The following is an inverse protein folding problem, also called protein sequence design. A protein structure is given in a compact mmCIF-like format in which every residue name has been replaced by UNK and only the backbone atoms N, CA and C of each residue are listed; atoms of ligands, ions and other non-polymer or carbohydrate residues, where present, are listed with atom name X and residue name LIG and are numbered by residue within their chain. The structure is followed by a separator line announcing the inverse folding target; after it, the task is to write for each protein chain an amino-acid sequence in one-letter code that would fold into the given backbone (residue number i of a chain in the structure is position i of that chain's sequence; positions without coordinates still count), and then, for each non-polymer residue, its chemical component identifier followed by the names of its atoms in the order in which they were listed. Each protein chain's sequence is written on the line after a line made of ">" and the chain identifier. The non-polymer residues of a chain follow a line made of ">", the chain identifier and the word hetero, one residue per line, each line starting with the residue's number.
data_IF_959965550211
#
_entry.id   IF_959965550211
#
_cell.length_a   1.000
_cell.length_b   1.000
_cell.length_c   1.000
_cell.angle_alpha   90.00
_cell.angle_beta   90.00
_cell.angle_gamma   90.00
#
_symmetry.space_group_name_H-M   'P 1'
#
loop_
_entity.id
_entity.type
_entity.pdbx_description
1 polymer ?
#
# COMPACT_ATOMS: atom_id res chain seq x y z
N UNK A 1 -20.04 8.77 14.78
CA UNK A 1 -19.46 7.61 15.73
C UNK A 1 -17.99 6.87 14.61
N UNK A 2 -17.20 7.37 14.27
CA UNK A 2 -15.91 6.62 13.19
C UNK A 2 -15.49 4.88 14.02
N UNK A 3 -16.12 4.56 13.19
CA UNK A 3 -15.46 3.05 13.50
C UNK A 3 -14.14 2.49 13.25
N UNK A 4 -13.58 1.61 13.86
CA UNK A 4 -11.87 1.62 14.07
C UNK A 4 -11.39 1.34 12.83
N UNK A 5 -11.77 0.64 11.91
CA UNK A 5 -11.76 0.26 10.57
C UNK A 5 -11.65 1.66 9.81
N UNK A 6 -12.17 2.60 10.29
CA UNK A 6 -11.94 4.16 9.35
C UNK A 6 -10.37 5.11 10.23
N UNK A 7 -10.29 4.33 10.70
CA UNK A 7 -8.57 4.98 11.61
C UNK A 7 -7.67 4.64 10.32
N UNK A 8 -7.78 3.79 10.44
CA UNK A 8 -6.42 3.05 9.09
C UNK A 8 -6.28 4.11 7.72
N UNK A 9 -7.42 4.34 7.00
CA UNK A 9 -6.91 5.16 6.42
C UNK A 9 -6.80 6.65 6.59
N UNK A 10 -7.07 7.09 7.78
CA UNK A 10 -6.36 8.44 8.41
C UNK A 10 -4.88 8.28 9.04
N UNK A 11 -4.62 7.23 9.65
CA UNK A 11 -3.10 7.51 9.47
C UNK A 11 -2.58 7.28 8.01
N UNK A 12 -3.13 6.42 7.19
CA UNK A 12 -2.07 6.00 6.24
C UNK A 12 -2.11 7.96 5.36
N UNK A 13 -3.23 8.69 5.49
CA UNK A 13 -2.98 9.65 4.88
C UNK A 13 -2.38 11.00 5.55
N UNK A 14 -2.28 10.78 7.05
CA UNK A 14 -1.12 11.17 7.78
C UNK A 14 -0.04 11.47 7.43
N UNK A 15 0.62 10.21 7.51
CA UNK A 15 1.74 9.52 6.77
C UNK A 15 2.12 10.22 5.40
N UNK A 16 1.54 9.76 4.81
CA UNK A 16 1.08 10.38 3.30
C UNK A 16 1.98 11.73 3.06
N UNK A 17 0.92 12.66 4.22
CA UNK A 17 1.23 14.34 4.32
C UNK A 17 2.58 14.32 5.05
N UNK A 18 3.08 13.95 6.31
CA UNK A 18 3.84 14.09 6.83
C UNK A 18 5.07 13.92 6.31
N UNK A 19 5.39 12.33 5.69
CA UNK A 19 6.31 12.06 4.42
C UNK A 19 6.53 12.64 3.28
N UNK A 20 6.23 13.59 2.92
CA UNK A 20 5.34 14.14 1.64
C UNK A 20 5.72 13.10 0.96
N UNK A 21 4.88 11.91 0.54
CA UNK A 21 4.63 11.20 -0.17
C UNK A 21 4.09 11.75 -1.64
N UNK A 22 4.69 11.71 -2.78
CA UNK A 22 3.88 11.95 -4.01
C UNK A 22 3.72 10.70 -4.63
N UNK A 23 3.95 9.43 -4.92
CA UNK A 23 3.24 8.45 -5.19
C UNK A 23 3.07 7.31 -4.03
N UNK A 24 2.18 6.67 -3.92
CA UNK A 24 1.81 5.27 -2.95
C UNK A 24 0.93 4.43 -3.31
N UNK A 25 1.33 3.41 -3.56
CA UNK A 25 0.35 1.92 -4.30
C UNK A 25 0.07 1.35 -2.34
N UNK A 26 -1.11 1.52 -2.35
CA UNK A 26 -2.08 0.27 -1.22
C UNK A 26 -2.37 -0.66 -1.88
N UNK A 27 -1.89 -1.76 -1.05
CA UNK A 27 -1.90 -3.34 -1.40
C UNK A 27 -3.19 -3.43 -0.25
N UNK A 28 -4.17 -4.55 -0.11
CA UNK A 28 -5.22 -4.65 0.76
C UNK A 28 -5.67 -6.24 0.44
N UNK A 29 -5.43 -7.15 1.14
CA UNK A 29 -6.25 -8.48 1.34
C UNK A 29 -7.72 -8.86 1.10
N UNK A 30 -8.20 -10.04 0.68
CA UNK A 30 -9.58 -10.35 0.78
C UNK A 30 -10.63 -10.16 1.65
N UNK A 31 -10.19 -10.16 3.20
CA UNK A 31 -10.47 -10.13 4.20
C UNK A 31 -10.87 -8.91 5.15
N UNK A 32 -10.16 -7.49 4.02
CA UNK A 32 -10.71 -6.35 3.89
C UNK A 32 -11.76 -6.07 3.03
N UNK A 33 -13.09 -5.59 3.31
CA UNK A 33 -13.65 -4.63 2.80
C UNK A 33 -13.76 -3.71 1.99
N UNK A 34 -13.55 -3.32 1.24
CA UNK A 34 -12.81 -1.98 0.72
C UNK A 34 -14.00 -0.87 0.02
N UNK A 35 -15.22 -1.00 1.38
CA UNK A 35 -16.13 0.13 0.87
C UNK A 35 -15.74 1.58 0.75
N UNK A 36 -16.25 2.19 -0.53
CA UNK A 36 -16.46 3.12 -1.35
C UNK A 36 -16.41 4.76 -0.63
N UNK A 37 -15.27 4.17 0.62
CA UNK A 37 -14.75 5.40 1.59
C UNK A 37 -13.09 5.54 1.06
N UNK A 38 -12.63 4.12 1.10
CA UNK A 38 -11.29 4.08 0.26
C UNK A 38 -10.90 5.42 -0.84
N UNK A 39 -11.64 5.68 -1.56
CA UNK A 39 -11.64 6.38 -3.07
C UNK A 39 -11.48 8.11 -2.23
N UNK A 40 -11.87 8.42 -1.46
CA UNK A 40 -12.34 9.62 -0.55
C UNK A 40 -11.06 9.97 0.24
N UNK A 41 -10.24 9.18 0.77
CA UNK A 41 -9.46 9.24 1.90
C UNK A 41 -8.20 10.04 1.24
N UNK A 42 -7.72 10.18 0.20
CA UNK A 42 -6.76 10.83 -0.30
C UNK A 42 -7.76 12.07 -1.34
N UNK A 43 -8.89 12.12 -1.03
CA UNK A 43 -9.40 13.83 -1.33
C UNK A 43 -8.89 14.74 -0.94
N UNK A 44 -8.21 15.61 -1.80
CA UNK A 44 -7.57 16.55 -1.77
C UNK A 44 -5.85 16.62 -0.94
N UNK A 45 -5.70 15.16 -1.30
CA UNK A 45 -3.91 15.07 -1.21
C UNK A 45 -3.57 15.16 -2.53
N UNK A 46 -2.08 15.57 -2.46
CA UNK A 46 -1.59 15.85 -3.99
C UNK A 46 -0.76 14.47 -3.86
N UNK A 47 -1.52 13.49 -3.88
CA UNK A 47 -0.72 11.86 -3.77
C UNK A 47 -1.22 11.08 -5.10
N UNK A 48 -0.44 10.52 -5.76
CA UNK A 48 -0.64 9.89 -7.05
C UNK A 48 -0.70 8.17 -5.88
N UNK A 49 -2.08 7.97 -5.98
CA UNK A 49 -2.03 6.62 -5.07
C UNK A 49 -2.77 5.83 -6.35
N UNK A 50 -2.34 4.27 -6.11
CA UNK A 50 -2.89 2.90 -6.87
C UNK A 50 -3.26 2.04 -5.56
N UNK A 51 -4.79 2.24 -5.61
CA UNK A 51 -5.52 0.66 -4.40
C UNK A 51 -5.24 -0.75 -5.74
N UNK A 52 -4.70 -1.45 -5.33
CA UNK A 52 -4.85 -2.73 -5.78
C UNK A 52 -4.93 -4.03 -4.87
N UNK A 53 -5.97 -4.49 -4.98
CA UNK A 53 -5.62 -6.12 -3.81
C UNK A 53 -4.63 -7.09 -4.47
N UNK A 54 -4.34 -7.12 -3.06
CA UNK A 54 -2.97 -8.00 -2.74
C UNK A 54 -3.13 -9.32 -3.77
N UNK A 55 -2.19 -9.65 -4.88
CA UNK A 55 -2.56 -11.27 -5.47
C UNK A 55 -1.96 -12.26 -4.25
N UNK A 56 -2.49 -13.42 -4.72
CA UNK A 56 -1.50 -14.52 -4.39
C UNK A 56 -0.33 -14.85 -4.29
N UNK A 57 0.30 -15.77 -3.78
CA UNK A 57 1.78 -15.46 -2.86
C UNK A 57 2.86 -16.20 -3.73
N UNK A 58 2.42 -16.36 -5.17
CA UNK A 58 3.21 -16.63 -6.47
C UNK A 58 3.16 -15.30 -7.48
N UNK A 59 2.56 -14.76 -7.07
CA UNK A 59 1.70 -13.54 -8.05
C UNK A 59 2.09 -11.77 -7.56
N UNK A 60 2.59 -11.99 -6.03
CA UNK A 60 3.20 -10.61 -5.55
C UNK A 60 4.10 -10.10 -6.40
N UNK A 61 5.02 -11.12 -6.16
CA UNK A 61 6.57 -9.87 -6.96
C UNK A 61 6.00 -9.39 -8.50
N UNK A 62 5.27 -10.12 -9.26
CA UNK A 62 4.86 -9.59 -10.58
C UNK A 62 4.00 -8.37 -10.29
N UNK A 63 3.05 -8.36 -8.93
CA UNK A 63 2.20 -6.86 -8.67
C UNK A 63 3.43 -5.85 -8.56
N UNK A 64 4.75 -6.30 -7.09
CA UNK A 64 5.43 -5.25 -7.07
C UNK A 64 6.17 -4.78 -8.38
N UNK A 65 6.51 -5.48 -9.35
CA UNK A 65 7.20 -5.07 -10.15
C UNK A 65 6.32 -3.92 -11.42
N UNK A 66 5.44 -4.24 -11.30
CA UNK A 66 4.34 -3.92 -12.30
C UNK A 66 3.74 -1.94 -11.69
N UNK A 67 4.17 -1.85 -10.28
CA UNK A 67 3.97 -0.86 -9.45
C UNK A 67 5.26 -0.30 -9.62
N UNK A 68 6.22 -0.61 -9.51
CA UNK A 68 7.54 -0.05 -10.37
C UNK A 68 7.47 0.70 -10.97
N UNK A 69 6.73 -0.25 -12.37
CA UNK A 69 7.11 0.43 -13.81
C UNK A 69 5.99 1.90 -13.37
N UNK A 70 5.51 1.81 -12.66
CA UNK A 70 4.23 3.40 -12.70
C UNK A 70 4.57 3.89 -12.01
N UNK A 71 6.17 4.05 -11.67
CA UNK A 71 7.24 4.69 -10.46
C UNK A 71 6.54 5.32 -9.12
N UNK A 72 5.86 4.17 -8.47
CA UNK A 72 6.12 4.05 -7.16
C UNK A 72 6.36 3.52 -6.17
N UNK A 73 7.14 4.10 -5.26
CA UNK A 73 8.19 3.74 -4.89
C UNK A 73 7.93 3.44 -2.81
N UNK A 74 6.49 3.89 -2.87
CA UNK A 74 5.95 3.44 -1.43
C UNK A 74 4.70 2.48 -1.54
N UNK A 75 4.85 1.96 -0.59
CA UNK A 75 3.59 0.64 -0.62
C UNK A 75 3.19 0.26 1.00
N UNK A 76 1.56 0.49 0.83
CA UNK A 76 1.13 0.74 2.51
C UNK A 76 0.76 -0.92 1.81
N UNK A 77 0.64 -2.17 3.09
CA UNK A 77 0.13 -3.48 2.64
C UNK A 77 -0.43 -3.34 4.08
N UNK A 78 -2.17 -3.98 3.31
CA UNK A 78 -3.18 -4.18 4.15
C UNK A 78 -3.37 -5.67 4.67
N UNK A 79 -3.26 -6.76 5.14
CA UNK A 79 -3.39 -8.17 5.36
C UNK A 79 -3.19 -8.71 6.13
N UNK A 80 -3.46 -10.12 6.75
CA UNK A 80 -2.95 -11.03 7.42
C UNK A 80 -1.44 -10.99 7.74
N UNK A 81 -0.84 -11.80 8.45
CA UNK A 81 0.17 -11.98 8.82
C UNK A 81 1.09 -12.96 7.83
N UNK A 82 0.66 -13.76 7.34
CA UNK A 82 1.28 -14.47 6.22
C UNK A 82 1.52 -13.90 4.95
N UNK A 83 -0.11 -12.52 4.26
CA UNK A 83 0.04 -12.20 3.45
C UNK A 83 1.77 -10.82 3.18
N UNK A 84 1.69 -10.64 4.57
CA UNK A 84 2.81 -9.56 5.16
C UNK A 84 4.03 -10.08 4.52
N UNK A 85 4.41 -11.01 5.53
CA UNK A 85 5.77 -12.13 5.59
C UNK A 85 6.09 -11.98 3.91
N UNK A 86 4.87 -13.01 3.26
CA UNK A 86 5.09 -13.28 1.89
C UNK A 86 5.22 -11.91 0.72
N UNK A 87 4.44 -11.00 0.96
CA UNK A 87 5.08 -9.57 0.63
C UNK A 87 6.42 -9.05 1.10
N UNK A 88 6.98 -9.19 2.35
CA UNK A 88 7.90 -8.36 2.62
C UNK A 88 9.00 -10.07 1.89
N UNK A 89 8.65 -11.21 2.06
CA UNK A 89 9.73 -11.74 1.29
C UNK A 89 10.06 -11.46 0.26
N UNK A 90 8.88 -11.41 -1.01
CA UNK A 90 8.83 -10.79 -2.67
C UNK A 90 9.56 -9.56 -2.44
N UNK A 91 9.66 -8.45 -1.67
CA UNK A 91 10.04 -7.31 -1.93
C UNK A 91 11.37 -7.46 -1.05
N UNK A 92 11.84 -8.27 -0.40
CA UNK A 92 13.42 -8.31 -0.29
C UNK A 92 13.67 -9.02 -1.46
N UNK A 93 13.45 -10.19 -1.62
CA UNK A 93 14.37 -10.93 -2.97
C UNK A 93 14.31 -9.90 -4.08
N UNK A 94 13.42 -8.77 -3.88
CA UNK A 94 13.81 -7.14 -5.81
C UNK A 94 14.52 -6.43 -4.78
N UNK A 95 15.08 -6.36 -3.59
CA UNK A 95 15.31 -5.64 -2.91
C UNK A 95 14.91 -3.96 -3.36
N UNK A 96 13.35 -4.41 -2.62
CA UNK A 96 12.34 -3.04 -2.74
C UNK A 96 12.42 -2.69 -0.72
N UNK A 97 13.11 -3.49 -0.32
CA UNK A 97 13.31 -3.27 1.40
C UNK A 97 13.99 -2.04 1.62
N UNK A 98 15.16 -1.44 0.75
CA UNK A 98 16.03 -0.93 0.90
C UNK A 98 15.30 0.90 0.86
N UNK A 99 16.23 1.48 2.04
CA UNK A 99 15.76 2.78 1.85
C UNK A 99 16.38 3.63 0.76
N UNK A 100 15.30 4.21 -0.03
CA UNK A 100 16.13 4.94 -1.10
C UNK A 100 17.17 6.07 -0.63
N UNK A 101 18.19 6.17 0.04
CA UNK A 101 18.64 6.91 -0.01
C UNK A 101 20.19 6.17 0.75
N UNK A 102 20.90 6.27 -0.70
CA UNK A 102 22.67 5.96 -0.82
C UNK A 102 23.07 7.19 -1.59
#
# INVERSE_FOLDING_TARGET
>A
VMPPADLIPEAIRQLALEMNISNAAILFDNEFVMDHKYKSLLLNVPTRHVIVRLKEPGQIEKQLAQLRDLDIVNFFVLGDENALTATLDAAEARNFTGRKYG
#
